data_IF_582033615803
#
_entry.id   IF_582033615803
#
_cell.length_a   1.000
_cell.length_b   1.000
_cell.length_c   1.000
_cell.angle_alpha   90.00
_cell.angle_beta   90.00
_cell.angle_gamma   90.00
#
_symmetry.space_group_name_H-M   'P 1'
#
loop_
_entity.id
_entity.type
_entity.pdbx_description
1 polymer ?
#
# COMPACT_ATOMS: atom_id res chain seq x y z
N UNK A 1 32.75 -46.37 43.78
CA UNK A 1 33.32 -45.79 42.42
C UNK A 1 33.52 -45.50 41.64
N UNK A 2 32.62 -44.96 40.70
CA UNK A 2 32.92 -43.42 39.92
C UNK A 2 34.05 -43.68 39.13
N UNK A 3 33.47 -43.53 37.43
CA UNK A 3 33.75 -42.89 36.64
C UNK A 3 33.21 -43.38 35.35
N UNK A 4 31.99 -42.91 35.17
CA UNK A 4 31.55 -42.15 33.48
C UNK A 4 32.27 -41.26 32.83
N UNK A 5 32.36 -41.86 31.49
CA UNK A 5 32.81 -41.01 30.77
C UNK A 5 31.98 -40.74 29.79
N UNK A 6 32.37 -39.59 29.16
CA UNK A 6 31.43 -38.64 28.50
C UNK A 6 31.01 -38.62 26.74
N UNK A 7 30.30 -38.95 26.19
CA UNK A 7 30.08 -37.74 25.15
C UNK A 7 28.59 -37.33 24.42
N UNK A 8 28.32 -36.87 24.88
CA UNK A 8 27.51 -35.38 23.70
C UNK A 8 26.36 -36.20 22.77
N UNK A 9 25.39 -35.61 23.30
CA UNK A 9 23.71 -34.93 22.56
C UNK A 9 24.30 -34.79 21.24
N UNK A 10 23.20 -35.64 20.41
CA UNK A 10 23.03 -35.33 19.01
C UNK A 10 21.38 -35.10 19.17
N UNK A 11 20.56 -33.70 18.87
CA UNK A 11 19.78 -33.57 18.17
C UNK A 11 19.35 -33.35 16.54
N UNK A 12 18.37 -34.90 16.55
CA UNK A 12 18.02 -34.79 14.68
C UNK A 12 16.63 -34.23 15.16
N UNK A 13 16.21 -32.92 14.52
CA UNK A 13 14.90 -32.70 13.85
C UNK A 13 15.11 -31.75 12.39
N UNK A 14 15.05 -32.46 11.61
CA UNK A 14 15.27 -31.98 10.13
C UNK A 14 13.47 -30.76 9.88
N UNK A 15 13.74 -29.96 9.80
CA UNK A 15 13.13 -29.07 9.15
C UNK A 15 13.52 -28.89 7.41
N UNK A 16 12.59 -29.36 6.32
CA UNK A 16 13.05 -28.68 5.22
C UNK A 16 13.18 -27.61 4.82
N UNK A 17 14.32 -27.08 4.71
CA UNK A 17 14.44 -25.72 4.12
C UNK A 17 15.16 -25.76 2.77
N UNK A 18 14.34 -26.22 1.88
CA UNK A 18 14.62 -25.61 0.43
C UNK A 18 13.61 -24.89 -0.44
N UNK A 19 13.85 -23.20 0.23
CA UNK A 19 13.73 -22.47 -0.91
C UNK A 19 14.03 -22.50 -2.03
N UNK A 20 14.11 -23.09 -3.47
CA UNK A 20 14.30 -22.94 -4.05
C UNK A 20 14.56 -21.72 -5.24
N UNK A 21 15.47 -20.64 -4.69
CA UNK A 21 15.67 -19.33 -5.53
C UNK A 21 15.54 -19.45 -7.35
N UNK A 22 14.37 -19.80 -7.32
CA UNK A 22 14.38 -19.36 -9.21
C UNK A 22 15.31 -18.54 -9.44
N UNK A 23 16.13 -18.67 -10.21
CA UNK A 23 16.96 -17.86 -11.04
C UNK A 23 16.52 -16.92 -11.67
N UNK A 24 16.22 -15.47 -11.98
CA UNK A 24 15.56 -14.44 -12.14
C UNK A 24 15.69 -14.49 -13.23
N UNK A 25 14.82 -14.83 -14.49
CA UNK A 25 14.74 -14.66 -15.86
C UNK A 25 14.56 -13.32 -16.05
N UNK A 26 16.07 -12.89 -16.71
CA UNK A 26 16.13 -11.61 -17.04
C UNK A 26 14.80 -11.14 -18.15
N UNK A 27 14.66 -12.04 -18.98
CA UNK A 27 13.32 -12.19 -20.06
C UNK A 27 12.23 -12.20 -19.56
N UNK A 28 12.09 -12.49 -18.60
CA UNK A 28 10.36 -12.67 -17.96
C UNK A 28 9.95 -11.12 -17.25
N UNK A 29 11.19 -10.12 -16.76
CA UNK A 29 11.05 -9.16 -16.07
C UNK A 29 10.79 -7.98 -17.54
N UNK A 30 12.05 -8.21 -18.17
CA UNK A 30 12.02 -7.80 -19.65
C UNK A 30 10.11 -7.46 -20.19
N UNK A 31 10.15 -9.07 -20.59
CA UNK A 31 8.66 -9.10 -20.79
C UNK A 31 7.49 -8.64 -20.92
N UNK A 32 7.69 -8.26 -19.36
CA UNK A 32 6.35 -7.65 -18.31
C UNK A 32 6.39 -6.40 -18.71
N UNK A 33 7.43 -5.76 -18.61
CA UNK A 33 7.71 -4.30 -18.97
C UNK A 33 7.78 -3.88 -20.12
N UNK A 34 7.95 -4.30 -20.93
CA UNK A 34 7.58 -4.72 -22.70
C UNK A 34 6.19 -4.52 -22.92
N UNK A 35 5.47 -5.77 -22.23
CA UNK A 35 4.06 -5.69 -22.61
C UNK A 35 3.22 -4.90 -21.74
N UNK A 36 4.03 -4.34 -20.94
CA UNK A 36 3.14 -3.14 -20.20
C UNK A 36 3.15 -1.92 -20.27
N UNK A 37 4.52 -1.44 -21.19
CA UNK A 37 4.71 -0.35 -21.70
C UNK A 37 4.72 0.37 -23.03
N UNK A 38 4.83 -1.26 -24.02
CA UNK A 38 4.47 -0.53 -25.39
C UNK A 38 3.77 -0.78 -26.50
N UNK A 39 2.35 -1.77 -25.20
CA UNK A 39 1.52 -2.22 -25.93
C UNK A 39 0.24 -0.86 -26.40
N UNK A 40 -0.34 -0.71 -27.54
CA UNK A 40 -1.23 0.37 -27.34
C UNK A 40 -2.37 0.07 -27.06
N UNK A 41 -3.19 -0.93 -26.03
CA UNK A 41 -4.23 -1.02 -25.08
C UNK A 41 -3.65 -0.49 -23.66
N UNK A 42 -4.77 -0.37 -22.78
CA UNK A 42 -4.66 -0.09 -21.63
C UNK A 42 -3.67 -1.25 -20.69
N UNK A 43 -3.15 -0.76 -19.65
CA UNK A 43 -2.49 -1.59 -18.57
C UNK A 43 -2.78 -1.57 -17.58
N UNK A 44 -2.70 -2.08 -16.60
CA UNK A 44 -2.96 -1.48 -14.99
C UNK A 44 -1.82 -0.37 -14.70
N UNK A 45 -0.81 -0.22 -15.70
CA UNK A 45 -0.21 1.01 -15.02
C UNK A 45 -1.06 2.42 -16.00
N UNK A 46 -1.83 2.11 -16.79
CA UNK A 46 -3.17 3.84 -16.62
C UNK A 46 -4.08 3.86 -15.44
N UNK A 47 -3.94 2.91 -14.40
CA UNK A 47 -4.67 3.34 -13.41
C UNK A 47 -3.96 3.44 -11.97
N UNK A 48 -3.17 2.90 -12.26
CA UNK A 48 -2.18 3.63 -11.24
C UNK A 48 -1.19 4.59 -11.44
N UNK A 49 -0.39 5.16 -12.48
CA UNK A 49 0.12 6.60 -12.52
C UNK A 49 -1.52 7.86 -12.88
N UNK A 50 -1.93 8.04 -12.45
CA UNK A 50 -2.58 9.18 -12.30
C UNK A 50 -1.63 10.34 -11.52
N UNK A 51 -2.22 11.48 -12.20
CA UNK A 51 -1.00 12.80 -11.45
C UNK A 51 -2.07 12.80 -10.11
N UNK A 52 -1.20 12.43 -8.84
CA UNK A 52 -1.51 12.41 -7.36
C UNK A 52 -1.75 13.74 -6.73
N UNK A 53 -3.03 13.73 -6.53
CA UNK A 53 -3.51 15.43 -5.82
C UNK A 53 -3.95 15.12 -4.10
N UNK A 54 -3.88 16.38 -4.02
CA UNK A 54 -4.17 16.84 -2.41
C UNK A 54 -5.69 17.28 -3.06
N UNK A 55 -6.63 16.75 -2.07
CA UNK A 55 -8.71 16.97 -1.87
C UNK A 55 -8.15 18.01 -1.49
N UNK A 56 -8.78 19.54 -1.90
CA UNK A 56 -8.74 20.65 -1.35
C UNK A 56 -9.71 20.71 -0.25
N UNK A 57 -10.69 19.74 -0.44
CA UNK A 57 -12.28 19.75 0.53
C UNK A 57 -12.46 18.82 1.66
N UNK A 58 -11.21 18.02 1.95
CA UNK A 58 -10.86 17.15 3.14
C UNK A 58 -10.96 18.43 4.30
N UNK A 59 -11.05 17.91 5.49
CA UNK A 59 -11.30 18.40 6.76
C UNK A 59 -10.68 17.41 7.53
N UNK A 60 -9.55 18.20 8.15
CA UNK A 60 -9.04 17.20 9.41
C UNK A 60 -9.59 17.18 10.45
N UNK A 61 -9.15 15.76 11.32
CA UNK A 61 -10.64 15.53 12.53
C UNK A 61 -12.14 14.85 12.24
N UNK A 62 -12.35 14.62 10.98
CA UNK A 62 -13.48 15.00 10.29
C UNK A 62 -13.44 13.55 9.72
N UNK A 63 -14.17 12.45 9.13
CA UNK A 63 -14.25 11.51 8.20
C UNK A 63 -14.34 11.81 6.70
N UNK A 64 -15.44 12.88 6.92
CA UNK A 64 -15.41 13.44 5.71
C UNK A 64 -15.57 12.62 4.17
N UNK A 65 -14.81 13.77 3.04
CA UNK A 65 -14.06 13.45 1.65
C UNK A 65 -12.39 13.15 2.00
N UNK A 66 -12.12 12.08 1.54
CA UNK A 66 -11.34 10.89 1.68
C UNK A 66 -9.45 12.20 0.83
N UNK A 67 -8.59 12.05 1.55
CA UNK A 67 -7.62 13.46 1.36
C UNK A 67 -7.21 13.23 -0.27
N UNK A 68 -7.13 12.13 -0.71
CA UNK A 68 -6.80 12.47 -2.36
C UNK A 68 -7.97 12.20 -3.40
N UNK A 69 -8.29 13.18 -4.84
CA UNK A 69 -9.24 13.11 -5.13
C UNK A 69 -9.26 12.28 -6.03
N UNK A 70 -8.29 10.99 -6.17
CA UNK A 70 -8.63 10.15 -6.99
C UNK A 70 -9.47 10.02 -8.75
N UNK A 71 -9.59 11.37 -9.03
CA UNK A 71 -10.33 11.66 -10.07
C UNK A 71 -10.23 10.58 -11.01
N UNK A 72 -9.58 10.76 -11.51
CA UNK A 72 -8.85 9.29 -13.06
C UNK A 72 -9.16 8.00 -12.75
N UNK A 73 -9.06 7.46 -11.28
CA UNK A 73 -9.84 6.48 -10.89
C UNK A 73 -10.79 6.41 -10.67
N UNK A 74 -11.28 7.37 -9.98
CA UNK A 74 -12.93 7.34 -10.56
C UNK A 74 -13.57 7.05 -11.58
N UNK A 75 -13.03 7.71 -13.09
CA UNK A 75 -13.60 7.99 -14.42
C UNK A 75 -12.41 6.64 -14.51
N UNK A 76 -12.32 6.28 -14.59
CA UNK A 76 -11.43 4.39 -14.95
C UNK A 76 -12.45 3.75 -16.16
N UNK A 77 -12.02 3.99 -17.01
CA UNK A 77 -12.60 3.60 -18.37
C UNK A 77 -12.88 1.72 -18.13
N UNK A 78 -11.82 1.11 -17.69
CA UNK A 78 -12.25 -0.22 -17.58
C UNK A 78 -10.94 -0.70 -17.75
N UNK A 79 -10.73 -2.64 -17.62
CA UNK A 79 -11.86 -3.52 -17.92
C UNK A 79 -12.95 -3.37 -16.35
N UNK A 80 -14.19 -3.69 -17.00
CA UNK A 80 -15.05 -3.95 -15.33
C UNK A 80 -15.51 -5.83 -15.65
N UNK A 81 -15.69 -6.48 -14.73
CA UNK A 81 -16.25 -7.56 -14.64
C UNK A 81 -18.34 -6.79 -14.73
N UNK A 82 -18.92 -7.97 -15.21
CA UNK A 82 -20.48 -8.32 -15.22
C UNK A 82 -21.37 -7.35 -14.44
N UNK A 83 -21.20 -6.98 -12.95
CA UNK A 83 -21.13 -6.06 -12.18
C UNK A 83 -21.09 -4.96 -11.65
N UNK A 84 -20.01 -4.78 -12.65
CA UNK A 84 -19.37 -3.35 -12.48
C UNK A 84 -18.13 -2.81 -11.64
N UNK A 85 -17.59 -3.87 -11.37
CA UNK A 85 -16.89 -3.55 -10.63
C UNK A 85 -15.24 -3.60 -11.18
N UNK A 86 -14.39 -2.78 -11.25
CA UNK A 86 -13.18 -2.30 -11.76
C UNK A 86 -12.15 -3.94 -11.46
N UNK A 87 -11.89 -4.09 -13.05
CA UNK A 87 -10.90 -5.21 -13.05
C UNK A 87 -9.32 -4.23 -13.55
N UNK A 88 -7.89 -4.91 -13.32
CA UNK A 88 -6.83 -4.03 -13.58
C UNK A 88 -6.19 -5.66 -14.63
N UNK A 89 -6.01 -5.02 -15.79
CA UNK A 89 -5.61 -5.88 -17.06
C UNK A 89 -3.67 -5.73 -16.74
N UNK A 90 -3.62 -6.71 -15.96
CA UNK A 90 -2.00 -7.10 -15.84
C UNK A 90 -0.80 -7.50 -17.25
N UNK A 91 -1.96 -8.11 -18.02
CA UNK A 91 -1.51 -8.41 -19.50
C UNK A 91 -1.15 -10.14 -19.09
N UNK A 92 -0.02 -10.71 -20.29
CA UNK A 92 0.13 -11.88 -20.19
C UNK A 92 0.08 -12.92 -19.46
N UNK A 93 0.45 -13.87 -18.41
CA UNK A 93 -0.22 -15.13 -17.67
C UNK A 93 -1.37 -14.26 -16.95
N UNK A 94 -1.09 -13.17 -16.08
CA UNK A 94 -1.68 -12.81 -15.05
C UNK A 94 -3.29 -12.75 -15.78
N UNK A 95 -3.01 -11.49 -16.65
CA UNK A 95 -4.23 -11.51 -17.55
C UNK A 95 -5.23 -10.16 -16.63
N UNK A 96 -6.38 -10.25 -16.60
CA UNK A 96 -7.49 -9.68 -15.70
C UNK A 96 -7.98 -10.15 -14.64
N UNK A 97 -7.19 -9.14 -13.36
CA UNK A 97 -7.61 -9.34 -11.69
C UNK A 97 -8.45 -8.41 -11.23
N UNK A 98 -9.26 -8.87 -9.79
CA UNK A 98 -9.28 -8.10 -8.92
C UNK A 98 -8.14 -7.45 -8.53
N UNK A 99 -8.01 -6.37 -7.90
CA UNK A 99 -6.71 -5.78 -7.05
C UNK A 99 -7.80 -4.82 -5.99
N UNK A 100 -8.06 -5.61 -4.92
CA UNK A 100 -8.67 -4.70 -3.72
C UNK A 100 -8.12 -3.36 -3.23
N UNK A 101 -6.86 -2.85 -3.31
CA UNK A 101 -6.65 -1.67 -3.66
C UNK A 101 -7.39 -0.47 -4.68
N UNK A 102 -7.55 -1.17 -5.89
CA UNK A 102 -7.75 -0.54 -7.09
C UNK A 102 -9.29 -0.29 -6.96
N UNK A 103 -9.97 -1.47 -6.49
CA UNK A 103 -11.49 -1.59 -6.01
C UNK A 103 -11.80 0.16 -4.88
N UNK A 104 -10.91 -0.04 -3.85
CA UNK A 104 -11.21 0.88 -2.98
C UNK A 104 -10.23 2.23 -3.47
N UNK A 105 -9.34 2.54 -4.24
CA UNK A 105 -9.44 3.72 -4.49
C UNK A 105 -10.30 4.48 -5.66
N UNK A 106 -10.85 3.32 -6.30
CA UNK A 106 -11.99 3.38 -7.08
C UNK A 106 -13.34 3.78 -6.48
N UNK A 107 -13.43 3.20 -5.44
CA UNK A 107 -14.55 3.46 -4.48
C UNK A 107 -14.29 5.24 -4.06
N UNK A 108 -13.41 5.16 -3.06
CA UNK A 108 -13.10 6.77 -3.04
C UNK A 108 -12.85 7.86 -3.57
N UNK A 109 -12.30 7.52 -5.03
CA UNK A 109 -12.84 8.55 -5.66
C UNK A 109 -14.38 8.90 -6.36
N UNK A 110 -14.99 7.92 -6.08
CA UNK A 110 -16.56 8.35 -6.93
C UNK A 110 -17.01 8.75 -5.40
N UNK A 111 -16.73 8.34 -4.11
CA UNK A 111 -17.28 9.21 -3.18
C UNK A 111 -17.03 10.58 -3.51
N UNK A 112 -15.44 11.39 -3.34
CA UNK A 112 -15.42 12.59 -3.04
C UNK A 112 -16.24 12.92 -4.40
N UNK A 113 -15.96 12.77 -5.80
CA UNK A 113 -17.00 13.05 -6.96
C UNK A 113 -18.42 13.22 -6.40
N UNK A 114 -19.16 12.03 -5.71
CA UNK A 114 -20.47 12.23 -5.55
C UNK A 114 -20.76 13.20 -4.18
N UNK A 115 -20.09 13.43 -2.90
CA UNK A 115 -20.26 14.27 -2.09
C UNK A 115 -20.26 15.61 -2.28
N UNK A 116 -19.51 16.36 -3.56
CA UNK A 116 -19.76 17.91 -3.60
C UNK A 116 -20.16 18.10 -5.40
N UNK A 117 -21.02 16.98 -6.08
CA UNK A 117 -21.84 17.10 -6.86
C UNK A 117 -22.87 16.27 -6.94
N UNK A 118 -23.27 15.92 -6.03
CA UNK A 118 -24.45 14.76 -5.94
C UNK A 118 -24.89 14.05 -6.97
N UNK A 119 -23.81 13.68 -7.82
CA UNK A 119 -24.22 12.61 -9.06
C UNK A 119 -24.53 11.37 -8.38
N UNK A 120 -25.51 10.80 -8.60
CA UNK A 120 -26.71 9.42 -8.21
C UNK A 120 -25.54 7.99 -8.86
N UNK A 121 -24.87 7.88 -10.04
CA UNK A 121 -24.07 7.40 -10.65
C UNK A 121 -22.92 7.14 -10.14
N UNK A 122 -22.06 8.34 -9.27
CA UNK A 122 -20.79 8.49 -8.51
C UNK A 122 -21.35 7.66 -7.23
N UNK A 123 -22.19 7.66 -6.87
CA UNK A 123 -23.03 6.94 -5.37
C UNK A 123 -23.38 5.73 -5.44
N UNK A 124 -23.50 5.37 -6.76
CA UNK A 124 -23.63 3.56 -7.67
C UNK A 124 -22.34 3.03 -7.00
N UNK A 125 -21.23 3.74 -8.05
CA UNK A 125 -20.09 3.14 -8.22
C UNK A 125 -19.53 3.64 -6.87
N UNK A 126 -19.74 3.97 -5.86
CA UNK A 126 -19.01 4.12 -4.53
C UNK A 126 -19.49 2.86 -3.54
N UNK A 127 -20.93 2.44 -3.20
CA UNK A 127 -21.34 1.73 -2.71
C UNK A 127 -21.15 0.24 -3.32
N UNK A 128 -21.23 0.01 -4.59
CA UNK A 128 -20.54 -1.16 -5.38
C UNK A 128 -19.09 -1.72 -4.88
N UNK A 129 -18.41 -0.18 -4.82
CA UNK A 129 -16.64 -0.79 -4.63
C UNK A 129 -16.75 -1.46 -2.82
N UNK A 130 -17.44 -0.82 -2.21
CA UNK A 130 -17.74 -0.92 -0.93
C UNK A 130 -18.76 -2.17 -0.22
N UNK A 131 -19.60 -2.50 -1.04
CA UNK A 131 -20.09 -4.15 -0.99
C UNK A 131 -19.28 -5.22 -1.65
N UNK A 132 -19.02 -4.86 -2.40
CA UNK A 132 -17.37 -5.89 -2.99
C UNK A 132 -16.48 -6.07 -1.71
N UNK A 133 -15.50 -5.00 -0.92
CA UNK A 133 -15.06 -4.90 -0.29
C UNK A 133 -14.90 -6.23 0.60
N UNK A 134 -16.70 -5.45 1.23
CA UNK A 134 -17.22 -5.91 2.38
C UNK A 134 -17.43 -7.91 2.43
N UNK A 135 -17.91 -8.17 0.70
CA UNK A 135 -17.90 -9.72 0.37
C UNK A 135 -17.01 -10.38 0.37
N UNK A 136 -15.52 -9.34 0.06
CA UNK A 136 -14.34 -10.12 -0.33
C UNK A 136 -13.31 -10.27 0.75
N UNK A 137 -13.52 -9.52 1.56
CA UNK A 137 -13.24 -9.92 3.32
C UNK A 137 -13.30 -11.32 3.98
N UNK A 138 -12.23 -12.16 3.68
CA UNK A 138 -12.34 -13.43 4.28
C UNK A 138 -11.15 -13.85 4.76
N UNK A 139 -11.04 -14.68 5.87
CA UNK A 139 -10.01 -15.18 7.10
C UNK A 139 -9.06 -15.51 6.13
N UNK A 140 -7.38 -15.02 6.76
CA UNK A 140 -6.35 -15.32 6.13
C UNK A 140 -5.97 -17.06 6.95
N UNK A 141 -4.77 -17.50 6.73
CA UNK A 141 -4.67 -18.86 7.92
C UNK A 141 -4.18 -18.96 9.06
N UNK A 142 -4.17 -17.16 9.28
CA UNK A 142 -4.37 -17.16 11.09
C UNK A 142 -5.58 -16.56 11.12
N UNK A 143 -6.73 -16.90 10.60
CA UNK A 143 -8.07 -16.53 10.61
C UNK A 143 -8.57 -14.67 10.97
N UNK A 144 -7.39 -14.31 10.47
CA UNK A 144 -7.67 -12.36 10.44
C UNK A 144 -8.43 -12.42 9.19
N UNK A 145 -9.09 -11.33 9.09
CA UNK A 145 -9.91 -11.33 8.00
C UNK A 145 -8.98 -10.09 7.34
N UNK A 146 -9.24 -10.34 5.61
CA UNK A 146 -7.87 -9.54 5.14
C UNK A 146 -8.87 -9.84 3.35
N UNK A 147 -8.42 -8.49 2.86
CA UNK A 147 -8.75 -8.45 1.38
C UNK A 147 -7.55 -9.56 0.40
N UNK A 148 -7.79 -10.55 -0.14
CA UNK A 148 -6.78 -11.28 -1.10
C UNK A 148 -6.29 -10.38 -2.74
N UNK A 149 -4.89 -11.10 -2.55
CA UNK A 149 -4.85 -10.93 -4.35
C UNK A 149 -4.66 -11.97 -4.80
N UNK A 150 -5.15 -12.54 -5.58
CA UNK A 150 -6.08 -14.17 -6.21
C UNK A 150 -4.57 -14.59 -7.46
N UNK A 151 -3.51 -13.40 -7.64
CA UNK A 151 -2.40 -13.80 -8.70
C UNK A 151 -1.47 -13.44 -8.13
N UNK A 152 0.00 -14.55 -8.79
CA UNK A 152 1.43 -14.31 -8.40
C UNK A 152 1.80 -12.93 -8.75
N UNK A 153 2.65 -12.45 -8.01
CA UNK A 153 3.04 -10.73 -7.72
C UNK A 153 4.75 -11.20 -7.44
N UNK A 154 5.45 -10.69 -9.05
CA UNK A 154 6.83 -10.29 -8.77
C UNK A 154 7.24 -8.52 -8.32
N UNK A 155 7.71 -8.86 -7.29
CA UNK A 155 8.32 -7.54 -6.53
C UNK A 155 9.74 -7.95 -6.37
N UNK A 156 10.38 -8.08 -5.29
CA UNK A 156 11.51 -8.36 -4.75
C UNK A 156 12.12 -10.05 -4.68
N UNK A 157 11.00 -10.59 -4.17
CA UNK A 157 10.49 -12.01 -4.26
C UNK A 157 8.99 -12.42 -4.64
N UNK A 158 8.85 -13.36 -5.30
CA UNK A 158 7.63 -13.87 -5.86
C UNK A 158 6.54 -13.88 -4.53
N UNK A 159 5.38 -13.19 -4.44
CA UNK A 159 4.27 -13.37 -3.60
C UNK A 159 3.09 -13.98 -4.19
N UNK A 160 3.18 -15.55 -4.17
CA UNK A 160 2.65 -16.64 -4.19
C UNK A 160 0.91 -16.21 -3.99
N UNK A 161 -0.20 -16.62 -5.22
CA UNK A 161 -0.97 -16.31 -4.78
C UNK A 161 -2.15 -17.78 -3.75
N UNK A 162 -2.46 -17.11 -2.50
CA UNK A 162 -3.44 -15.62 -2.39
C UNK A 162 -2.13 -14.87 -1.14
N UNK A 163 -1.79 -13.91 -1.71
CA UNK A 163 -1.51 -13.09 -0.67
C UNK A 163 -2.25 -11.45 -0.40
N UNK A 164 -1.91 -10.85 0.82
CA UNK A 164 -2.80 -10.01 1.45
C UNK A 164 -1.85 -8.26 1.30
N UNK A 165 -1.85 -7.24 1.71
CA UNK A 165 -1.55 -6.19 2.17
C UNK A 165 -1.85 -5.07 2.93
N UNK A 166 -0.82 -4.70 3.43
CA UNK A 166 -1.29 -3.41 4.64
C UNK A 166 -2.14 -2.20 4.42
N UNK A 167 -1.68 -1.81 2.68
CA UNK A 167 -2.23 -1.23 2.14
C UNK A 167 -3.67 -1.32 1.80
N UNK A 168 -3.94 -2.42 1.14
CA UNK A 168 -5.38 -2.57 0.80
C UNK A 168 -5.74 -2.65 2.07
N UNK A 169 -5.21 -2.97 3.33
CA UNK A 169 -6.33 -3.51 4.74
C UNK A 169 -6.70 -1.95 4.98
N UNK A 170 -5.98 -0.93 4.86
CA UNK A 170 -6.16 0.47 4.73
C UNK A 170 -7.25 1.21 4.45
N UNK A 171 -6.72 1.12 2.59
CA UNK A 171 -8.08 1.63 2.19
C UNK A 171 -9.22 1.21 2.07
N UNK A 172 -9.13 -0.31 2.61
CA UNK A 172 -10.88 -0.94 2.34
C UNK A 172 -11.43 -0.59 3.45
N UNK A 173 -10.43 -0.19 4.21
CA UNK A 173 -10.93 -0.32 5.85
C UNK A 173 -11.61 1.62 5.86
N UNK A 174 -10.90 3.15 4.97
CA UNK A 174 -11.44 3.54 4.88
C UNK A 174 -12.80 4.17 3.86
N UNK A 175 -13.06 2.79 2.54
CA UNK A 175 -14.39 2.82 1.81
C UNK A 175 -15.18 2.46 3.08
N UNK A 176 -15.18 1.36 3.74
CA UNK A 176 -16.06 0.86 4.62
C UNK A 176 -16.26 2.18 6.02
N UNK A 177 -15.89 2.52 6.27
CA UNK A 177 -15.79 3.13 7.78
C UNK A 177 -16.99 4.45 6.77
N UNK A 178 -16.41 4.91 5.47
CA UNK A 178 -17.33 6.12 4.80
C UNK A 178 -18.59 5.46 4.82
N UNK A 179 -18.72 4.54 4.05
CA UNK A 179 -19.80 3.79 3.56
C UNK A 179 -20.61 3.22 4.60
N UNK A 180 -20.23 3.34 5.94
CA UNK A 180 -21.08 2.97 7.05
C UNK A 180 -21.48 4.38 7.37
N UNK A 181 -20.60 5.60 7.35
CA UNK A 181 -21.43 6.95 7.84
C UNK A 181 -22.22 7.09 7.17
N UNK A 182 -22.33 7.27 5.42
CA UNK A 182 -23.37 7.21 4.55
C UNK A 182 -24.51 6.37 4.26
N UNK A 183 -24.65 5.23 4.67
CA UNK A 183 -25.54 4.62 4.38
C UNK A 183 -26.34 4.54 6.09
N UNK A 184 -25.81 4.13 7.48
CA UNK A 184 -25.99 4.00 8.61
C UNK A 184 -26.02 2.44 8.68
N UNK A 185 -25.44 1.73 7.93
CA UNK A 185 -25.54 0.21 8.05
C UNK A 185 -24.73 -0.56 8.85
N UNK A 186 -24.83 -1.01 9.78
CA UNK A 186 -23.81 -1.65 10.58
C UNK A 186 -22.37 -2.84 10.41
N UNK A 187 -23.43 -3.04 9.04
CA UNK A 187 -22.20 -4.31 8.22
C UNK A 187 -21.02 -3.87 8.07
N UNK A 188 -20.85 -2.78 7.41
CA UNK A 188 -19.79 -1.90 6.93
C UNK A 188 -19.35 -1.84 7.73
N UNK A 189 -19.33 -1.39 9.04
CA UNK A 189 -18.60 -0.67 10.14
C UNK A 189 -18.14 -1.96 11.03
N UNK A 190 -18.64 -3.31 10.99
CA UNK A 190 -18.14 -4.80 11.59
C UNK A 190 -16.93 -5.27 10.72
N UNK A 191 -17.55 -5.28 9.39
CA UNK A 191 -16.20 -5.49 8.55
C UNK A 191 -14.90 -4.88 9.21
N UNK A 192 -15.01 -3.69 8.92
CA UNK A 192 -13.61 -2.23 9.11
C UNK A 192 -13.12 -2.90 10.62
N UNK A 193 -13.85 -3.46 11.53
CA UNK A 193 -13.37 -3.75 13.08
C UNK A 193 -12.47 -5.38 12.54
N UNK A 194 -13.17 -5.76 11.87
CA UNK A 194 -12.81 -7.33 11.40
C UNK A 194 -11.25 -7.01 10.88
N UNK A 195 -10.88 -6.15 9.84
CA UNK A 195 -9.72 -5.69 9.07
C UNK A 195 -8.57 -5.08 9.76
N UNK A 196 -9.42 -4.15 10.60
CA UNK A 196 -8.30 -3.61 11.31
C UNK A 196 -7.75 -4.46 12.47
N UNK A 197 -8.05 -5.79 12.46
CA UNK A 197 -7.01 -5.79 13.70
C UNK A 197 -5.71 -6.90 12.94
N UNK A 198 -5.81 -6.99 11.70
CA UNK A 198 -4.48 -6.82 10.95
C UNK A 198 -3.62 -5.96 11.43
N UNK A 199 -3.96 -4.48 11.72
CA UNK A 199 -3.39 -3.34 12.63
C UNK A 199 -2.68 -3.32 14.02
N UNK A 200 -3.13 -4.78 14.85
CA UNK A 200 -2.93 -5.06 15.87
C UNK A 200 -1.78 -6.08 16.00
N UNK A 201 -2.04 -6.82 14.66
CA UNK A 201 -1.09 -8.32 14.84
C UNK A 201 0.26 -8.13 13.82
N UNK A 202 1.36 -8.43 14.38
CA UNK A 202 2.48 -8.57 13.62
C UNK A 202 2.33 -9.58 12.08
N UNK A 203 2.82 -9.33 11.21
CA UNK A 203 3.23 -10.10 10.38
C UNK A 203 3.73 -11.56 10.46
N UNK A 204 4.48 -11.72 11.59
CA UNK A 204 4.45 -13.02 11.60
C UNK A 204 3.17 -14.02 11.76
N UNK A 205 2.23 -13.88 12.67
CA UNK A 205 0.84 -14.64 13.19
C UNK A 205 -0.08 -14.04 12.33
N UNK A 206 -0.26 -13.50 10.76
CA UNK A 206 -0.94 -12.87 9.73
C UNK A 206 -1.30 -11.48 10.15
N UNK A 207 -0.93 -10.94 10.57
CA UNK A 207 -1.15 -9.21 10.68
C UNK A 207 -0.44 -8.44 9.39
N UNK A 208 -0.27 -6.99 10.11
CA UNK A 208 0.21 -6.43 8.75
C UNK A 208 1.41 -5.68 9.37
N UNK A 209 1.58 -5.37 10.75
CA UNK A 209 2.98 -4.89 11.11
C UNK A 209 4.37 -5.91 11.25
N UNK A 210 5.37 -4.72 11.02
CA UNK A 210 6.73 -5.59 10.84
C UNK A 210 7.32 -4.25 11.91
N UNK A 211 8.35 -4.17 12.92
CA UNK A 211 9.27 -3.56 13.58
C UNK A 211 10.44 -3.25 12.71
N UNK A 212 10.87 -1.97 12.57
CA UNK A 212 12.14 -2.02 12.40
C UNK A 212 13.25 -2.13 13.35
N UNK A 213 14.53 -1.99 13.07
CA UNK A 213 15.33 -1.95 13.98
C UNK A 213 15.99 -0.91 15.25
N UNK A 214 14.96 -0.03 15.36
CA UNK A 214 14.53 1.02 15.88
C UNK A 214 13.42 0.61 16.83
N UNK A 215 12.73 -0.37 16.77
CA UNK A 215 11.22 -0.76 18.00
C UNK A 215 9.92 0.08 16.98
N UNK A 216 10.22 1.09 16.38
CA UNK A 216 9.40 1.46 15.22
C UNK A 216 8.24 0.21 14.37
N UNK A 217 6.77 0.85 14.29
CA UNK A 217 5.89 0.34 13.87
C UNK A 217 5.86 0.09 12.36
N UNK A 218 5.86 -0.35 11.40
CA UNK A 218 5.45 -0.69 10.01
C UNK A 218 4.05 -1.10 9.39
N UNK A 219 3.40 -0.63 8.46
CA UNK A 219 2.57 -1.27 8.02
C UNK A 219 3.08 -1.67 6.69
N UNK A 220 3.16 -3.25 6.82
CA UNK A 220 3.95 -3.87 5.33
C UNK A 220 2.64 -3.39 3.89
N UNK A 221 3.02 -2.87 3.01
CA UNK A 221 2.44 -3.17 1.49
C UNK A 221 2.45 -4.35 1.15
N UNK A 222 3.82 -5.33 1.37
CA UNK A 222 4.11 -6.83 1.11
C UNK A 222 4.99 -7.17 2.08
N UNK A 223 4.19 -8.29 1.91
CA UNK A 223 4.82 -9.01 3.47
C UNK A 223 5.96 -10.04 3.04
N UNK A 224 7.37 -9.50 3.27
CA UNK A 224 8.28 -9.99 2.89
C UNK A 224 9.27 -10.21 3.40
N UNK A 225 10.14 -11.34 3.66
CA UNK A 225 11.38 -11.02 4.66
C UNK A 225 12.81 -10.59 3.63
N UNK A 226 13.44 -10.30 4.43
CA UNK A 226 13.22 -8.81 4.83
C UNK A 226 12.41 -7.75 5.01
N UNK A 227 11.37 -7.15 5.39
CA UNK A 227 10.78 -6.69 5.58
C UNK A 227 11.37 -5.55 5.09
N UNK A 228 10.39 -4.69 3.63
CA UNK A 228 11.15 -3.86 2.70
C UNK A 228 10.64 -2.17 3.11
N UNK A 229 9.19 -2.26 3.99
CA UNK A 229 8.73 -0.96 4.34
C UNK A 229 8.08 0.39 3.39
N UNK A 230 7.93 -0.16 2.22
CA UNK A 230 7.24 0.68 1.11
C UNK A 230 6.40 2.26 1.85
N UNK A 231 7.38 3.35 1.54
CA UNK A 231 6.61 4.31 1.78
C UNK A 231 5.37 4.50 1.50
N UNK A 232 4.84 4.98 0.23
CA UNK A 232 3.56 5.25 -0.23
C UNK A 232 2.61 4.03 0.53
N UNK A 233 2.86 2.70 0.86
CA UNK A 233 1.95 1.73 0.91
C UNK A 233 1.42 2.06 2.54
N UNK A 234 2.47 1.91 3.69
CA UNK A 234 2.80 3.02 4.79
C UNK A 234 1.90 3.99 4.80
N UNK A 235 2.05 5.10 4.25
CA UNK A 235 1.00 6.17 4.35
C UNK A 235 -0.54 5.97 4.02
N UNK A 236 -0.56 5.63 3.12
CA UNK A 236 -2.10 5.32 2.93
C UNK A 236 -2.82 3.83 4.12
N UNK A 237 -2.10 3.02 4.66
CA UNK A 237 -2.63 1.79 5.47
C UNK A 237 -2.34 3.09 6.76
N UNK A 238 -1.49 4.31 7.23
CA UNK A 238 -1.71 4.88 8.00
C UNK A 238 -3.00 5.88 8.19
N UNK A 239 -3.58 6.20 6.57
CA UNK A 239 -4.52 6.82 7.15
C UNK A 239 -5.99 6.02 7.26
N UNK A 240 -6.12 4.84 6.89
CA UNK A 240 -6.98 4.15 7.27
C UNK A 240 -7.09 3.86 8.76
N UNK A 241 -6.28 3.50 9.15
CA UNK A 241 -6.03 3.71 10.57
C UNK A 241 -6.72 4.91 11.60
N UNK A 242 -6.31 6.00 10.92
CA UNK A 242 -6.63 7.60 11.25
C UNK A 242 -8.14 7.28 10.98
N UNK A 243 -8.69 7.20 10.14
CA UNK A 243 -10.01 6.70 9.23
C UNK A 243 -11.14 6.02 10.26
N UNK A 244 -10.29 4.72 10.73
CA UNK A 244 -11.04 4.47 12.10
C UNK A 244 -11.30 4.83 13.11
N UNK A 245 -9.89 5.23 13.34
CA UNK A 245 -10.02 6.37 14.84
C UNK A 245 -11.06 7.00 14.97
N UNK A 246 -11.46 7.85 13.55
CA UNK A 246 -12.32 8.96 13.63
C UNK A 246 -13.44 8.58 13.66
N UNK A 247 -14.09 7.34 13.51
CA UNK A 247 -15.42 6.88 13.38
C UNK A 247 -15.38 5.82 14.75
N UNK A 248 -14.55 5.03 15.28
CA UNK A 248 -15.13 4.63 16.46
C UNK A 248 -14.58 4.60 17.91
N UNK A 249 -13.30 5.75 17.75
CA UNK A 249 -13.01 6.69 18.65
C UNK A 249 -11.98 5.52 19.51
N UNK A 250 -11.49 4.30 19.39
CA UNK A 250 -10.87 3.48 19.64
C UNK A 250 -9.84 3.86 20.21
N UNK A 251 -9.30 3.71 21.47
CA UNK A 251 -8.00 3.92 22.19
C UNK A 251 -6.44 3.42 21.45
N UNK A 252 -7.03 2.23 20.94
CA UNK A 252 -5.90 1.24 20.51
C UNK A 252 -6.04 2.28 18.91
N UNK A 253 -6.74 2.38 18.30
CA UNK A 253 -5.96 2.82 16.87
C UNK A 253 -5.95 4.16 17.19
N UNK A 254 -5.94 5.01 18.02
CA UNK A 254 -5.18 6.05 18.25
C UNK A 254 -4.00 6.21 18.47
N UNK A 255 -3.51 4.87 19.59
CA UNK A 255 -2.41 4.32 19.77
C UNK A 255 -1.70 4.12 18.88
N UNK A 256 -2.39 3.17 17.82
CA UNK A 256 -1.32 2.62 16.57
C UNK A 256 -1.22 3.86 15.83
N UNK A 257 -2.03 4.86 15.32
CA UNK A 257 -1.76 5.93 14.80
C UNK A 257 -0.73 6.96 14.95
N UNK A 258 -0.51 6.60 16.24
CA UNK A 258 0.27 7.87 16.89
C UNK A 258 1.57 7.49 16.54
N UNK A 259 1.52 5.94 17.10
CA UNK A 259 2.78 4.90 17.05
C UNK A 259 3.40 5.31 15.23
N UNK A 260 2.47 4.77 14.82
CA UNK A 260 2.96 5.09 13.09
C UNK A 260 3.68 6.74 12.32
N UNK A 261 2.78 7.63 12.71
CA UNK A 261 2.61 8.89 12.98
C UNK A 261 4.65 9.45 13.46
N UNK A 262 4.72 9.11 14.33
CA UNK A 262 5.85 8.94 14.81
C UNK A 262 7.05 8.24 14.20
N UNK A 263 6.79 7.09 13.81
CA UNK A 263 7.56 5.73 12.56
C UNK A 263 7.60 6.75 11.59
N UNK A 264 7.30 7.19 11.21
CA UNK A 264 7.01 8.15 9.26
C UNK A 264 8.33 9.07 9.44
N UNK A 265 7.73 10.14 10.91
CA UNK A 265 8.51 11.56 10.82
C UNK A 265 9.95 11.22 11.44
N UNK A 266 10.30 9.98 11.87
CA UNK A 266 11.80 9.55 12.39
C UNK A 266 12.58 8.85 11.27
N UNK A 267 11.52 8.46 10.46
CA UNK A 267 11.56 7.62 9.15
C UNK A 267 12.27 8.26 8.01
N UNK A 268 11.57 9.62 7.97
CA UNK A 268 11.73 10.14 6.68
C UNK A 268 13.30 10.52 5.91
N UNK A 269 13.79 10.61 6.90
CA UNK A 269 15.75 10.75 6.94
C UNK A 269 16.01 9.67 5.79
N UNK A 270 15.40 8.15 6.24
CA UNK A 270 16.10 7.10 5.63
C UNK A 270 16.47 6.96 4.04
N UNK A 271 14.80 8.11 3.84
CA UNK A 271 14.34 8.02 2.21
C UNK A 271 14.59 8.98 1.67
N UNK A 272 15.45 9.78 2.20
CA UNK A 272 15.75 11.15 1.35
C UNK A 272 17.53 10.74 1.02
N UNK A 273 17.88 11.22 -0.65
CA UNK A 273 18.89 10.56 -1.06
C UNK A 273 19.66 11.99 -1.26
N UNK A 274 18.76 12.98 -1.09
CA UNK A 274 19.65 14.44 -0.81
C UNK A 274 19.17 15.28 -2.40
N UNK A 275 18.48 14.54 -3.15
CA UNK A 275 18.58 14.59 -4.63
C UNK A 275 17.27 14.15 -4.84
N UNK A 276 16.32 12.83 -4.37
CA UNK A 276 14.78 12.16 -4.74
C UNK A 276 14.72 11.41 -3.52
N UNK A 277 13.26 11.04 -3.40
CA UNK A 277 12.78 10.15 -2.47
C UNK A 277 13.70 8.41 -3.08
N UNK A 278 13.53 7.98 -1.84
CA UNK A 278 13.60 6.48 -2.14
C UNK A 278 12.22 6.20 -2.15
N UNK A 279 11.85 4.65 -2.95
CA UNK A 279 10.44 4.03 -2.63
C UNK A 279 10.37 3.29 -1.57
N UNK A 280 11.32 2.59 -1.15
CA UNK A 280 11.45 1.65 0.17
C UNK A 280 12.25 1.87 0.45
N UNK A 281 12.84 1.59 2.41
CA UNK A 281 13.87 1.17 2.59
C UNK A 281 15.05 0.10 1.49
N UNK A 282 16.46 0.61 1.79
CA UNK A 282 17.35 0.22 1.08
C UNK A 282 17.45 -1.56 1.47
N UNK A 283 17.36 -2.79 0.68
CA UNK A 283 18.11 -3.78 0.68
C UNK A 283 18.73 -4.62 -0.23
N UNK A 284 19.85 -3.40 -0.79
CA UNK A 284 20.25 -3.61 -1.62
C UNK A 284 21.72 -2.49 -1.53
N UNK A 285 22.88 -2.91 -2.04
CA UNK A 285 24.08 -1.86 -1.92
C UNK A 285 23.55 -0.38 -2.77
N UNK A 286 22.92 -0.50 -4.01
CA UNK A 286 21.97 0.47 -4.47
C UNK A 286 20.95 0.82 -4.18
N UNK A 287 20.63 1.99 -3.77
CA UNK A 287 19.02 1.92 -3.00
C UNK A 287 17.95 2.28 -4.56
N UNK A 288 17.39 2.04 -4.70
CA UNK A 288 15.64 2.31 -5.39
C UNK A 288 15.12 3.32 -5.21
N UNK A 289 15.47 4.11 -5.99
CA UNK A 289 14.51 5.60 -5.95
C UNK A 289 12.93 5.49 -6.36
N UNK A 290 12.51 6.71 -6.01
CA UNK A 290 11.14 6.33 -6.67
C UNK A 290 10.64 6.82 -7.87
N UNK A 291 9.95 6.37 -8.67
CA UNK A 291 9.47 6.66 -10.03
C UNK A 291 9.47 8.45 -9.80
N UNK A 292 8.89 8.56 -10.87
CA UNK A 292 8.55 10.24 -10.53
C UNK A 292 7.55 10.38 -10.63
N UNK A 293 6.28 9.38 -10.74
CA UNK A 293 4.85 9.04 -10.08
C UNK A 293 5.15 9.01 -8.62
N UNK A 294 5.82 8.26 -8.04
CA UNK A 294 5.90 7.86 -6.83
C UNK A 294 6.74 8.85 -5.75
N UNK A 295 7.51 9.66 -6.11
CA UNK A 295 7.90 10.83 -5.91
C UNK A 295 6.77 12.14 -5.48
N UNK A 296 6.12 12.86 -6.91
CA UNK A 296 4.88 12.99 -6.87
C UNK A 296 4.30 12.31 -5.64
N UNK A 297 3.61 11.57 -5.97
CA UNK A 297 2.38 11.02 -4.69
C UNK A 297 3.14 11.01 -3.46
N UNK A 298 4.75 10.64 -2.73
CA UNK A 298 5.11 11.19 -1.62
C UNK A 298 4.79 12.58 -1.06
N UNK A 299 4.85 13.28 -2.13
CA UNK A 299 4.72 14.66 -1.45
C UNK A 299 3.72 15.50 -1.27
N UNK A 300 2.51 15.01 -2.18
CA UNK A 300 0.97 15.23 -1.76
C UNK A 300 0.76 13.96 -0.89
N UNK A 301 1.20 12.96 -0.20
CA UNK A 301 1.06 11.73 0.83
C UNK A 301 1.49 13.02 2.00
N UNK A 302 2.74 13.66 2.17
CA UNK A 302 3.47 14.21 3.08
C UNK A 302 2.40 15.27 3.28
N UNK A 303 2.23 16.53 2.44
CA UNK A 303 1.24 17.62 2.76
C UNK A 303 -0.57 17.07 3.37
N UNK A 304 -0.79 16.07 2.91
CA UNK A 304 -2.22 15.39 3.39
C UNK A 304 -1.65 15.23 4.86
N UNK A 305 -0.58 14.48 5.17
CA UNK A 305 -0.41 13.62 6.75
C UNK A 305 0.02 15.17 7.75
N UNK A 306 1.06 16.33 6.90
CA UNK A 306 0.84 17.65 7.72
C UNK A 306 -0.34 17.77 8.12
N UNK A 307 -1.40 17.78 7.28
CA UNK A 307 -2.50 18.27 7.72
C UNK A 307 -3.51 17.78 8.52
N UNK A 308 -3.23 16.15 8.64
CA UNK A 308 -3.82 15.31 9.57
C UNK A 308 -3.46 15.50 10.85
N UNK A 309 -2.14 15.70 11.16
CA UNK A 309 -1.29 15.51 12.27
C UNK A 309 -0.30 17.01 13.28
N UNK A 310 -0.89 17.79 12.05
CA UNK A 310 -0.17 19.06 12.21
C UNK A 310 1.00 19.28 12.69
N UNK A 311 2.09 17.74 12.41
CA UNK A 311 2.93 17.83 12.69
C UNK A 311 4.17 18.31 10.96
N UNK A 312 4.66 19.38 11.19
CA UNK A 312 5.57 20.45 10.62
C UNK A 312 6.77 19.38 9.81
N UNK A 313 7.10 18.32 10.19
CA UNK A 313 8.02 17.52 9.61
C UNK A 313 7.71 17.11 8.41
N UNK A 314 6.67 16.72 8.12
CA UNK A 314 6.04 16.15 7.18
C UNK A 314 6.08 17.23 5.67
N UNK A 315 5.60 18.22 6.20
CA UNK A 315 5.68 19.98 5.38
C UNK A 315 6.90 19.86 4.45
N UNK A 316 7.94 20.03 5.83
CA UNK A 316 9.33 20.44 5.57
C UNK A 316 9.72 19.56 4.42
N UNK A 317 9.51 18.00 4.77
CA UNK A 317 10.32 16.80 3.51
C UNK A 317 9.22 17.27 2.31
N UNK A 318 8.17 17.05 2.15
CA UNK A 318 7.23 17.81 1.39
C UNK A 318 7.75 19.05 0.16
N UNK A 319 8.30 20.42 1.11
CA UNK A 319 8.61 20.85 0.59
C UNK A 319 10.28 21.00 -0.40
N UNK A 320 11.12 19.98 0.73
CA UNK A 320 12.53 20.07 -0.05
C UNK A 320 12.25 18.65 -1.04
N UNK A 321 11.42 17.72 -1.47
CA UNK A 321 11.27 16.96 -2.36
C UNK A 321 10.85 17.71 -3.24
N UNK A 322 9.69 18.46 -3.04
CA UNK A 322 9.32 19.45 -4.39
C UNK A 322 10.52 20.08 -4.56
N UNK A 323 11.60 20.97 -4.20
CA UNK A 323 12.29 21.68 -4.38
C UNK A 323 13.16 20.24 -5.92
N UNK A 324 13.38 18.90 -5.22
CA UNK A 324 14.35 18.19 -5.87
C UNK A 324 13.32 17.65 -7.65
N UNK A 325 12.13 17.85 -7.03
CA UNK A 325 10.93 17.58 -8.13
C UNK A 325 11.36 18.56 -9.32
N UNK A 326 11.18 20.12 -9.06
CA UNK A 326 10.98 21.25 -9.81
C UNK A 326 13.13 21.68 -10.88
N UNK A 327 13.87 20.72 -9.58
CA UNK A 327 15.66 20.81 -10.15
C UNK A 327 15.93 19.81 -11.24
N UNK A 328 16.15 20.63 -12.66
CA UNK A 328 16.14 19.60 -14.04
C UNK A 328 17.63 18.54 -13.57
N UNK A 329 18.59 19.23 -12.89
CA UNK A 329 19.57 18.57 -12.69
C UNK A 329 19.61 16.99 -11.72
N UNK A 330 18.81 17.93 -10.57
CA UNK A 330 18.73 16.23 -9.56
C UNK A 330 17.30 15.31 -9.87
N UNK A 331 16.54 16.12 -10.87
CA UNK A 331 15.68 14.95 -11.79
C UNK A 331 16.24 14.06 -12.85
N UNK A 332 17.17 14.89 -13.54
CA UNK A 332 18.23 13.55 -14.44
C UNK A 332 19.05 13.05 -13.36
N UNK A 333 19.50 13.22 -12.64
CA UNK A 333 20.17 12.22 -11.76
C UNK A 333 19.38 11.08 -11.17
N UNK A 334 18.43 11.32 -10.81
CA UNK A 334 17.32 10.47 -10.48
C UNK A 334 16.93 9.67 -11.13
N UNK A 335 16.68 10.36 -12.55
CA UNK A 335 16.14 9.01 -13.87
C UNK A 335 17.55 8.37 -14.34
N UNK A 336 19.01 8.62 -14.64
CA UNK A 336 19.78 7.77 -14.72
C UNK A 336 19.92 6.86 -13.30
N UNK A 337 20.27 7.49 -12.52
CA UNK A 337 20.16 6.69 -10.91
C UNK A 337 18.88 5.13 -10.85
N UNK A 338 17.87 5.36 -11.78
CA UNK A 338 16.96 4.58 -11.84
C UNK A 338 17.08 3.30 -13.12
N UNK A 339 17.62 3.76 -13.91
CA UNK A 339 17.75 3.19 -14.82
C UNK A 339 19.51 2.31 -14.46
N UNK A 340 20.43 3.15 -13.82
CA UNK A 340 21.75 1.95 -13.40
C UNK A 340 20.89 0.59 -12.51
N UNK A 341 20.03 1.17 -11.41
CA UNK A 341 19.46 0.22 -10.70
C UNK A 341 18.82 -1.31 -11.40
N UNK A 342 17.79 -0.68 -12.36
CA UNK A 342 17.41 -1.30 -13.22
C UNK A 342 18.18 -2.08 -13.84
N UNK A 343 19.17 -1.77 -14.61
CA UNK A 343 20.24 -2.54 -15.44
C UNK A 343 21.40 -3.64 -14.39
N UNK A 344 21.20 -3.18 -12.99
CA UNK A 344 22.26 -3.78 -12.04
C UNK A 344 21.08 -5.03 -11.48
N UNK A 345 20.08 -4.70 -11.36
CA UNK A 345 19.10 -6.07 -10.18
C UNK A 345 18.04 -6.76 -11.26
N UNK A 346 18.01 -5.84 -12.07
CA UNK A 346 17.02 -6.72 -13.05
C UNK A 346 17.01 -6.77 -14.40
#
# INVERSE_FOLDING_TARGET
MAQFTLNKFQTGGHMPNQVFRRRRSFLDYYRRIFSAYLGRAQSQLTFWHEVPEVNPRFTPNSLGEYYMTFSSKADYPGPFDAAGIPMLNYRGRIGKQYNPIAIAQYGLGNYNIYTHTGDPSRRKKFLLAADWLLSMLTPNSSGLAVWMHNFDWEYRDLLCAPWYSGLAQGQGISVLVRAHQFTGNPTYLNAARKAFECFTTETTQGGVISHDKRGNIWFEEYIVFPPTHILNGFIWALWGVYDYFLVTRSNEAEKIFNAAVRTLSNSLGDYDVGFWSLYEQPGTKLSMVASPFYHSLHIVQLRITERLTGERTFGMFADRWQSYEQNRVKRMRALIHKAVFKLLYY
#
